data_IF_588108982320
#
_entry.id   IF_588108982320
#
_cell.length_a   1.000
_cell.length_b   1.000
_cell.length_c   1.000
_cell.angle_alpha   90.00
_cell.angle_beta   90.00
_cell.angle_gamma   90.00
#
_symmetry.space_group_name_H-M   'P 1'
#
loop_
_entity.id
_entity.type
_entity.pdbx_description
1 polymer ?
#
# COMPACT_ATOMS: atom_id res chain seq x y z
N UNK A 1 25.63 -39.47 -17.80
CA UNK A 1 23.73 -39.22 -17.14
C UNK A 1 23.98 -38.75 -15.66
N UNK A 2 24.17 -37.79 -15.54
CA UNK A 2 24.17 -36.74 -14.35
C UNK A 2 22.79 -36.23 -13.82
N UNK A 3 21.96 -36.43 -13.41
CA UNK A 3 20.44 -35.94 -12.93
C UNK A 3 20.88 -34.57 -12.26
N UNK A 4 21.57 -33.50 -12.75
CA UNK A 4 21.47 -32.55 -11.40
C UNK A 4 19.80 -31.84 -10.89
N UNK A 5 20.00 -32.36 -9.98
CA UNK A 5 19.11 -31.64 -9.28
C UNK A 5 18.73 -29.84 -8.67
N UNK A 6 18.23 -29.38 -9.59
CA UNK A 6 18.03 -28.02 -8.96
C UNK A 6 17.38 -27.79 -7.52
N UNK A 7 18.13 -27.57 -6.75
CA UNK A 7 17.92 -27.42 -5.16
C UNK A 7 16.94 -26.41 -5.19
N UNK A 8 15.89 -26.38 -5.26
CA UNK A 8 15.41 -24.99 -4.84
C UNK A 8 15.02 -24.86 -3.74
N UNK A 9 15.56 -23.85 -2.94
CA UNK A 9 15.47 -22.97 -1.10
C UNK A 9 14.31 -23.90 -0.97
N UNK A 10 13.55 -24.07 -0.38
CA UNK A 10 12.18 -24.36 0.22
C UNK A 10 12.02 -22.68 1.22
N UNK A 11 10.98 -22.25 0.57
CA UNK A 11 10.93 -21.37 1.42
C UNK A 11 10.37 -21.88 2.65
N UNK A 12 10.82 -21.29 3.94
CA UNK A 12 10.23 -21.59 5.03
C UNK A 12 9.25 -20.66 5.19
N UNK A 13 8.19 -21.36 4.89
CA UNK A 13 6.78 -20.46 5.63
C UNK A 13 7.31 -20.14 7.23
N UNK A 14 7.30 -19.27 7.43
CA UNK A 14 7.46 -18.60 8.68
C UNK A 14 6.07 -19.25 9.90
N UNK A 15 6.65 -20.43 10.29
CA UNK A 15 5.49 -21.41 10.89
C UNK A 15 5.03 -20.38 11.75
N UNK A 16 4.06 -19.58 11.64
CA UNK A 16 3.51 -19.13 13.10
C UNK A 16 3.61 -17.71 13.39
N UNK A 17 3.98 -16.46 12.33
CA UNK A 17 3.90 -15.41 12.47
C UNK A 17 2.68 -14.68 11.85
N UNK A 18 1.96 -13.91 12.57
CA UNK A 18 0.69 -13.36 11.82
C UNK A 18 1.06 -12.61 10.72
N UNK A 19 -0.03 -12.31 9.66
CA UNK A 19 0.73 -11.35 8.65
C UNK A 19 0.65 -10.00 8.56
N UNK A 20 -0.42 -9.71 9.73
CA UNK A 20 -0.42 -8.47 10.38
C UNK A 20 1.18 -7.77 11.18
N UNK A 21 1.73 -9.04 11.66
CA UNK A 21 3.36 -8.61 12.26
C UNK A 21 4.15 -8.62 11.32
N UNK A 22 4.44 -9.40 10.04
CA UNK A 22 5.23 -9.79 9.11
C UNK A 22 4.99 -7.93 8.68
N UNK A 23 3.76 -7.67 8.08
CA UNK A 23 3.62 -6.71 7.90
C UNK A 23 4.21 -4.98 8.39
N UNK A 24 4.60 -5.10 9.96
CA UNK A 24 5.45 -4.35 10.47
C UNK A 24 6.75 -4.61 10.52
N UNK A 25 7.23 -5.84 10.64
CA UNK A 25 9.08 -5.94 10.33
C UNK A 25 9.96 -5.14 9.81
N UNK A 26 9.17 -4.70 8.53
CA UNK A 26 9.67 -3.35 7.38
C UNK A 26 9.89 -2.21 8.61
N UNK A 27 8.82 -1.78 9.17
CA UNK A 27 8.92 -0.82 9.95
C UNK A 27 9.99 -0.64 11.09
N UNK A 28 10.10 -1.88 11.37
CA UNK A 28 11.18 -1.89 12.98
C UNK A 28 12.47 -2.02 12.80
N UNK A 29 12.38 -2.59 11.57
CA UNK A 29 13.67 -2.85 11.34
C UNK A 29 14.13 -1.42 10.17
N UNK A 30 13.67 -0.42 9.51
CA UNK A 30 14.23 0.84 9.52
C UNK A 30 14.60 1.32 10.59
N UNK A 31 13.78 1.63 11.55
CA UNK A 31 13.60 2.30 12.77
C UNK A 31 15.48 1.99 13.38
N UNK A 32 15.31 0.65 13.47
CA UNK A 32 16.94 -0.15 13.99
C UNK A 32 17.76 0.05 13.17
N UNK A 33 17.65 0.16 11.69
CA UNK A 33 19.10 0.77 11.35
C UNK A 33 19.39 1.92 11.17
N UNK A 34 18.63 2.78 11.31
CA UNK A 34 18.55 4.58 11.64
C UNK A 34 19.33 4.23 13.20
N UNK A 35 19.18 3.36 14.34
CA UNK A 35 19.85 3.90 15.58
C UNK A 35 21.01 2.92 15.26
N UNK A 36 21.35 1.48 14.70
CA UNK A 36 22.64 1.35 14.14
C UNK A 36 23.48 2.39 13.53
N UNK A 37 23.19 3.16 12.70
CA UNK A 37 24.03 3.78 11.53
C UNK A 37 24.03 5.34 12.84
N UNK A 38 23.61 5.20 13.88
CA UNK A 38 24.10 6.36 15.32
C UNK A 38 24.58 5.55 15.90
N UNK A 39 24.73 4.42 15.94
CA UNK A 39 26.24 3.44 17.22
C UNK A 39 25.15 3.29 18.36
N UNK A 40 23.55 3.15 18.40
CA UNK A 40 22.96 2.84 19.28
C UNK A 40 23.04 1.48 19.57
N UNK A 41 23.75 0.94 20.79
CA UNK A 41 24.01 -0.37 21.02
C UNK A 41 22.51 -1.43 21.18
N UNK A 42 21.90 -0.24 22.10
CA UNK A 42 20.71 -1.01 22.91
C UNK A 42 19.53 -0.13 23.27
N UNK A 43 18.55 -0.30 22.77
CA UNK A 43 17.32 0.14 22.35
C UNK A 43 15.92 -0.51 23.01
N UNK A 44 15.29 0.16 23.97
CA UNK A 44 13.96 0.00 24.70
C UNK A 44 12.88 -0.30 24.17
N UNK A 45 11.86 -1.24 24.49
CA UNK A 45 10.46 -1.13 23.83
C UNK A 45 9.58 0.44 23.67
N UNK A 46 9.42 1.15 24.48
CA UNK A 46 9.11 2.32 24.37
C UNK A 46 10.15 3.19 23.10
N UNK A 47 11.24 3.11 23.45
CA UNK A 47 12.04 4.30 22.17
C UNK A 47 11.95 3.59 20.83
N UNK A 48 11.99 2.71 20.52
CA UNK A 48 11.39 1.67 19.08
C UNK A 48 10.39 1.40 18.71
N UNK A 49 9.11 1.31 19.41
CA UNK A 49 8.10 1.49 19.53
C UNK A 49 7.69 3.23 18.77
N UNK A 50 8.27 3.75 19.27
CA UNK A 50 8.13 5.30 19.12
C UNK A 50 8.66 5.76 17.77
N UNK A 51 9.83 5.18 17.56
CA UNK A 51 10.66 5.40 16.16
C UNK A 51 9.77 4.69 15.32
N UNK A 52 9.05 3.22 14.98
CA UNK A 52 8.68 3.09 14.43
C UNK A 52 6.85 3.10 13.86
N UNK A 53 6.17 4.40 15.25
CA UNK A 53 5.33 4.53 14.82
C UNK A 53 4.32 3.48 15.50
N UNK A 54 4.50 2.51 16.37
CA UNK A 54 3.72 1.57 16.95
C UNK A 54 3.82 1.86 18.53
N UNK A 55 2.41 0.95 19.11
CA UNK A 55 2.49 1.09 20.56
C UNK A 55 3.46 -0.09 20.87
N UNK A 56 4.02 0.54 21.94
CA UNK A 56 5.05 -0.54 22.47
C UNK A 56 4.65 -2.38 23.15
N UNK A 57 3.52 -2.09 23.53
CA UNK A 57 2.80 -3.36 24.06
C UNK A 57 2.69 -4.53 22.21
N UNK A 58 2.64 -3.93 21.59
CA UNK A 58 2.36 -4.23 20.22
C UNK A 58 3.44 -5.02 20.01
N UNK A 59 4.66 -3.94 19.75
CA UNK A 59 6.23 -4.18 19.20
C UNK A 59 6.60 -5.58 20.04
N UNK A 60 6.16 -5.70 21.86
CA UNK A 60 6.50 -6.58 22.58
C UNK A 60 5.91 -8.01 22.23
N UNK A 61 4.73 -8.15 21.66
CA UNK A 61 3.78 -8.78 20.79
C UNK A 61 4.27 -9.32 19.75
N UNK A 62 4.61 -8.08 18.87
CA UNK A 62 5.58 -8.84 17.59
C UNK A 62 6.89 -9.88 17.72
N UNK A 63 7.52 -9.06 18.48
CA UNK A 63 8.79 -9.74 18.98
C UNK A 63 8.75 -10.98 19.79
N UNK A 64 7.67 -11.02 20.25
CA UNK A 64 7.05 -12.93 20.79
C UNK A 64 7.24 -14.12 19.59
N UNK A 65 6.64 -13.37 18.38
CA UNK A 65 6.75 -14.68 17.66
C UNK A 65 7.91 -14.48 17.08
N UNK A 66 9.01 -13.95 16.85
CA UNK A 66 10.42 -13.63 16.40
C UNK A 66 11.48 -15.04 17.73
N UNK A 67 10.74 -14.82 18.93
CA UNK A 67 11.44 -15.26 19.68
C UNK A 67 11.97 -14.42 21.21
N UNK A 68 12.28 -15.04 22.32
CA UNK A 68 12.73 -13.23 23.15
C UNK A 68 13.89 -12.92 22.93
N UNK A 69 14.15 -11.48 21.93
CA UNK A 69 15.58 -11.15 22.21
C UNK A 69 15.46 -9.91 22.92
N UNK A 70 14.73 -9.48 24.45
CA UNK A 70 15.10 -8.79 25.11
C UNK A 70 15.50 -8.93 26.69
N UNK A 71 16.37 -8.44 27.28
CA UNK A 71 17.07 -8.83 28.51
C UNK A 71 16.24 -7.14 29.41
N UNK A 72 15.04 -8.27 30.56
CA UNK A 72 14.53 -6.95 31.12
C UNK A 72 15.12 -5.97 31.95
N UNK A 73 14.70 -4.87 31.56
CA UNK A 73 15.78 -3.80 32.01
C UNK A 73 16.77 -3.22 31.27
N UNK A 74 17.24 -4.15 30.36
CA UNK A 74 18.24 -3.53 29.66
C UNK A 74 17.77 -3.07 28.43
N UNK A 75 17.04 -3.90 27.86
CA UNK A 75 16.22 -3.30 26.43
C UNK A 75 16.55 -4.59 25.38
N UNK A 76 17.00 -3.83 23.75
CA UNK A 76 17.40 -4.71 22.63
C UNK A 76 18.31 -4.72 22.42
N UNK A 77 19.61 -5.62 22.03
CA UNK A 77 20.31 -5.22 21.35
C UNK A 77 20.47 -4.64 19.91
N UNK A 78 20.28 -3.81 19.33
CA UNK A 78 20.26 -3.14 18.07
C UNK A 78 20.41 -3.86 16.78
N UNK A 79 22.03 -4.08 16.38
CA UNK A 79 22.41 -4.97 15.59
C UNK A 79 22.04 -6.42 15.55
N UNK A 80 21.79 -7.28 16.45
CA UNK A 80 21.11 -8.50 16.93
C UNK A 80 19.96 -8.42 16.21
N UNK A 81 18.87 -7.47 16.43
CA UNK A 81 17.69 -7.36 16.28
C UNK A 81 17.66 -7.13 14.52
N UNK A 82 18.64 -6.41 13.98
CA UNK A 82 18.54 -6.16 12.49
C UNK A 82 19.10 -7.38 12.03
N UNK A 83 19.92 -7.88 12.51
CA UNK A 83 19.89 -9.29 11.63
C UNK A 83 18.98 -10.03 11.43
N UNK A 84 18.49 -10.64 12.78
CA UNK A 84 17.58 -11.34 13.13
C UNK A 84 16.10 -10.96 11.93
N UNK A 85 15.94 -9.46 12.17
CA UNK A 85 14.60 -9.50 11.54
C UNK A 85 14.97 -9.24 9.68
N UNK A 86 16.34 -8.75 9.45
CA UNK A 86 16.56 -8.88 8.34
C UNK A 86 16.52 -10.50 7.55
N UNK A 87 17.15 -11.83 8.44
CA UNK A 87 16.99 -13.01 7.91
C UNK A 87 15.30 -13.43 8.16
N UNK A 88 14.36 -12.82 8.74
CA UNK A 88 13.13 -13.67 8.72
C UNK A 88 12.54 -12.72 7.58
N UNK A 89 12.92 -12.07 7.20
CA UNK A 89 12.07 -11.20 6.44
C UNK A 89 13.11 -11.64 4.84
N UNK A 90 13.71 -12.75 5.01
CA UNK A 90 14.77 -13.32 3.81
C UNK A 90 16.04 -11.96 2.97
N UNK A 91 15.69 -11.07 3.58
CA UNK A 91 16.74 -9.86 3.40
C UNK A 91 18.66 -10.41 2.99
N UNK A 92 18.52 -11.48 3.72
CA UNK A 92 20.37 -11.73 3.60
C UNK A 92 20.18 -12.40 2.34
N UNK A 93 19.55 -12.54 1.58
CA UNK A 93 19.93 -13.23 0.09
C UNK A 93 19.41 -12.31 -1.12
N UNK A 94 19.79 -12.60 -2.30
CA UNK A 94 19.57 -11.95 -3.33
C UNK A 94 18.14 -12.19 -3.97
N UNK A 95 17.46 -11.48 -4.46
CA UNK A 95 16.08 -11.71 -5.34
C UNK A 95 16.17 -10.72 -6.37
N UNK A 96 16.29 -11.31 -7.28
CA UNK A 96 16.02 -11.03 -9.05
C UNK A 96 14.60 -10.74 -9.19
N UNK A 97 14.86 -9.51 -9.59
CA UNK A 97 13.16 -8.64 -9.66
C UNK A 97 13.26 -8.39 -11.38
N UNK A 98 11.62 -8.55 -11.65
CA UNK A 98 11.48 -7.79 -13.11
C UNK A 98 10.60 -6.88 -12.87
N UNK A 99 10.96 -5.74 -13.95
CA UNK A 99 9.92 -4.71 -13.48
C UNK A 99 9.59 -4.98 -15.36
N UNK A 100 8.32 -4.72 -15.81
CA UNK A 100 7.45 -4.74 -16.41
C UNK A 100 6.65 -3.46 -16.89
N UNK A 101 6.92 -2.58 -17.87
CA UNK A 101 6.13 -1.31 -18.03
C UNK A 101 7.11 -0.14 -17.53
N UNK A 102 7.95 -0.05 -18.55
CA UNK A 102 9.41 0.86 -18.19
C UNK A 102 8.56 2.50 -18.85
N UNK A 103 7.31 2.37 -18.41
CA UNK A 103 7.26 4.32 -18.80
C UNK A 103 7.97 4.96 -17.57
N UNK A 104 7.28 6.63 -17.15
CA UNK A 104 7.85 6.89 -15.98
C UNK A 104 7.72 6.62 -14.30
N UNK A 105 6.98 5.76 -14.40
CA UNK A 105 7.06 4.37 -13.01
C UNK A 105 7.69 3.79 -12.81
N UNK A 106 7.82 3.01 -13.88
CA UNK A 106 8.94 1.56 -13.51
C UNK A 106 10.16 2.48 -14.40
N UNK A 107 10.75 3.48 -14.89
CA UNK A 107 11.90 3.73 -15.15
C UNK A 107 12.68 4.64 -13.59
N UNK A 108 11.59 5.16 -12.98
CA UNK A 108 12.00 5.66 -11.54
C UNK A 108 12.16 4.47 -10.50
N UNK A 109 11.44 3.41 -10.70
CA UNK A 109 11.42 2.27 -9.92
C UNK A 109 12.43 1.63 -10.05
N UNK A 110 13.35 0.96 -11.48
CA UNK A 110 14.50 0.67 -12.04
C UNK A 110 15.77 1.47 -11.56
N UNK A 111 15.54 3.16 -11.54
CA UNK A 111 16.58 3.81 -10.41
C UNK A 111 16.93 3.73 -9.26
N UNK A 112 15.70 3.26 -8.48
CA UNK A 112 15.66 2.80 -6.98
C UNK A 112 16.73 2.68 -6.29
N UNK A 113 17.45 2.85 -5.85
CA UNK A 113 18.95 2.74 -5.04
C UNK A 113 18.28 1.69 -3.64
N UNK A 114 17.04 2.25 -3.43
CA UNK A 114 16.83 1.21 -2.25
C UNK A 114 16.51 0.14 -2.01
N UNK A 115 16.18 -0.56 -3.57
CA UNK A 115 16.11 -1.67 -3.78
C UNK A 115 17.42 -2.82 -3.62
N UNK A 116 18.23 -2.57 -4.25
CA UNK A 116 19.63 -3.00 -4.24
C UNK A 116 19.96 -2.92 -2.59
N UNK A 117 19.90 -2.26 -1.61
CA UNK A 117 20.63 -1.99 -0.50
C UNK A 117 19.67 -2.84 0.98
N UNK A 118 18.21 -3.62 -0.15
CA UNK A 118 16.96 -4.60 0.90
C UNK A 118 17.55 -5.88 -0.19
N UNK A 119 18.56 -5.92 -0.96
CA UNK A 119 18.91 -7.38 -1.21
C UNK A 119 18.06 -7.77 -2.19
N UNK A 120 16.98 -6.41 -3.03
CA UNK A 120 16.29 -6.45 -3.96
C UNK A 120 17.16 -6.48 -5.90
N UNK A 121 17.82 -7.45 -6.46
CA UNK A 121 18.23 -6.78 -7.53
C UNK A 121 17.39 -6.55 -8.37
N UNK A 122 17.17 -5.63 -9.38
CA UNK A 122 16.66 -5.59 -10.91
C UNK A 122 17.36 -6.20 -11.91
N UNK A 123 16.90 -7.43 -12.25
CA UNK A 123 17.65 -7.99 -13.06
C UNK A 123 16.95 -7.86 -14.44
N UNK A 124 15.96 -7.78 -15.30
CA UNK A 124 15.71 -7.44 -16.08
C UNK A 124 14.31 -6.27 -16.41
N UNK A 125 14.40 -5.49 -17.15
CA UNK A 125 13.40 -4.31 -17.50
C UNK A 125 12.65 -4.92 -19.03
N UNK A 126 11.01 -5.01 -18.14
CA UNK A 126 10.37 -5.35 -19.86
C UNK A 126 9.47 -4.31 -20.44
N UNK A 127 9.61 -4.06 -21.81
CA UNK A 127 8.21 -3.36 -21.95
C UNK A 127 7.32 -3.98 -23.42
N UNK A 128 6.06 -3.39 -23.53
CA UNK A 128 5.62 -4.02 -24.91
C UNK A 128 5.86 -3.03 -25.83
N UNK A 129 6.54 -1.92 -25.92
CA UNK A 129 6.69 -0.69 -26.92
C UNK A 129 8.14 -0.94 -27.15
N UNK A 130 8.26 -1.04 -28.79
CA UNK A 130 9.48 -1.13 -28.86
C UNK A 130 10.16 -0.20 -29.50
N UNK A 131 9.85 1.25 -28.92
CA UNK A 131 10.85 2.40 -28.80
C UNK A 131 11.34 2.38 -27.48
N UNK A 132 10.96 1.87 -26.60
CA UNK A 132 11.85 1.43 -25.41
C UNK A 132 12.53 0.77 -25.28
N UNK A 133 12.22 -0.90 -26.35
CA UNK A 133 13.14 -1.64 -26.10
C UNK A 133 14.66 -1.44 -27.04
N UNK A 134 15.94 -1.59 -26.45
CA UNK A 134 17.04 -1.52 -26.54
C UNK A 134 17.59 -0.54 -26.30
N UNK A 135 16.77 0.27 -25.66
CA UNK A 135 17.46 1.98 -24.40
C UNK A 135 18.04 1.23 -23.08
N UNK A 136 18.37 1.46 -22.76
CA UNK A 136 19.35 1.56 -21.42
C UNK A 136 18.49 2.20 -20.30
N UNK A 137 17.79 1.60 -19.07
CA UNK A 137 17.52 2.16 -18.39
C UNK A 137 17.94 1.86 -16.48
N UNK A 138 18.70 2.61 -15.95
CA UNK A 138 19.63 2.29 -14.78
C UNK A 138 20.82 1.14 -15.16
N UNK A 139 20.99 1.22 -16.12
CA UNK A 139 22.34 0.58 -16.64
C UNK A 139 22.09 -0.99 -17.11
N UNK A 140 20.64 -1.26 -17.62
CA UNK A 140 19.78 -2.58 -17.82
C UNK A 140 18.95 -2.02 -18.92
N UNK A 141 19.14 -2.77 -19.97
CA UNK A 141 18.91 -2.98 -21.47
C UNK A 141 17.26 -3.27 -21.23
N UNK A 142 16.65 -2.65 -21.98
CA UNK A 142 15.58 -2.67 -21.85
C UNK A 142 15.22 -4.09 -23.33
N UNK A 143 14.11 -4.81 -22.39
CA UNK A 143 13.97 -6.06 -23.06
C UNK A 143 12.38 -5.94 -24.04
N UNK A 144 12.69 -6.68 -24.90
CA UNK A 144 10.46 -6.51 -25.50
C UNK A 144 9.84 -7.94 -25.17
N UNK A 145 8.25 -7.43 -24.26
CA UNK A 145 7.61 -8.45 -23.94
C UNK A 145 7.32 -9.46 -24.55
N UNK A 146 7.66 -10.09 -26.08
CA UNK A 146 7.96 -11.24 -26.69
C UNK A 146 8.54 -12.32 -25.76
N UNK A 147 10.25 -11.50 -25.47
CA UNK A 147 10.68 -12.71 -24.61
C UNK A 147 10.59 -13.32 -23.13
N UNK A 148 9.68 -12.29 -22.91
CA UNK A 148 9.36 -12.39 -21.55
C UNK A 148 9.40 -13.45 -20.16
N UNK A 149 8.96 -14.59 -21.19
CA UNK A 149 9.05 -15.92 -20.48
C UNK A 149 10.88 -16.32 -19.80
N UNK A 150 11.33 -16.50 -21.06
CA UNK A 150 13.06 -16.79 -21.63
C UNK A 150 13.94 -15.96 -20.29
N UNK A 151 13.21 -14.25 -20.59
CA UNK A 151 14.26 -13.39 -19.82
C UNK A 151 13.93 -13.87 -18.21
N UNK A 152 12.76 -14.13 -17.89
CA UNK A 152 12.52 -14.90 -16.26
C UNK A 152 13.19 -15.87 -16.09
N UNK A 153 13.73 -16.79 -16.91
CA UNK A 153 13.77 -17.97 -17.00
C UNK A 153 16.07 -17.53 -16.56
N UNK A 154 15.81 -17.50 -17.88
CA UNK A 154 17.26 -17.13 -18.23
C UNK A 154 18.27 -15.96 -16.75
N UNK A 155 16.91 -15.07 -15.90
CA UNK A 155 17.47 -13.87 -14.75
C UNK A 155 17.36 -14.89 -13.55
N UNK A 156 16.83 -16.19 -13.54
CA UNK A 156 16.60 -16.52 -12.19
C UNK A 156 15.43 -16.14 -11.53
N UNK A 157 13.98 -14.83 -12.30
CA UNK A 157 13.63 -13.99 -11.43
C UNK A 157 12.61 -14.39 -10.45
N UNK A 158 12.96 -13.99 -9.20
CA UNK A 158 11.30 -14.40 -8.53
C UNK A 158 10.73 -13.39 -7.93
N UNK A 159 10.63 -12.72 -8.39
CA UNK A 159 9.68 -11.36 -7.98
C UNK A 159 9.14 -10.65 -9.36
N UNK A 160 8.51 -10.63 -9.57
CA UNK A 160 7.67 -9.27 -10.46
C UNK A 160 7.14 -7.63 -10.26
N UNK A 161 7.60 -7.10 -10.82
CA UNK A 161 6.65 -5.89 -10.29
C UNK A 161 5.91 -5.53 -11.66
N UNK A 162 4.68 -4.84 -11.88
CA UNK A 162 3.66 -4.59 -12.63
C UNK A 162 3.75 -2.94 -12.63
N UNK A 163 4.16 -2.21 -13.48
CA UNK A 163 3.98 -0.67 -13.63
C UNK A 163 3.59 -0.82 -15.02
N UNK A 164 2.56 -1.09 -15.48
CA UNK A 164 1.89 -0.85 -16.58
C UNK A 164 0.26 -0.59 -16.50
N UNK A 165 -0.28 0.22 -17.86
CA UNK A 165 -1.69 0.55 -17.27
C UNK A 165 -2.63 -0.37 -17.25
N UNK A 166 -3.32 -0.45 -16.46
CA UNK A 166 -4.59 -1.09 -15.79
C UNK A 166 -5.33 -2.34 -17.08
N UNK A 167 -5.55 -2.38 -18.29
CA UNK A 167 -5.51 -2.15 -19.48
C UNK A 167 -4.86 -4.27 -19.53
N UNK A 168 -3.20 -4.05 -19.47
CA UNK A 168 -2.74 -4.67 -19.90
C UNK A 168 -1.73 -5.50 -18.52
N UNK A 169 -2.72 -5.00 -16.94
CA UNK A 169 -1.56 -5.53 -15.99
C UNK A 169 -2.23 -7.12 -15.85
N UNK A 170 -3.14 -7.58 -16.34
CA UNK A 170 -3.84 -9.03 -15.87
C UNK A 170 -2.55 -9.67 -16.98
N UNK A 171 -3.03 -9.52 -18.11
CA UNK A 171 -2.04 -10.31 -18.82
C UNK A 171 -0.64 -10.30 -18.68
N UNK A 172 -0.45 -9.74 -18.38
CA UNK A 172 1.50 -9.24 -17.85
C UNK A 172 1.37 -10.20 -16.45
N UNK A 173 0.62 -10.11 -15.47
CA UNK A 173 0.34 -10.85 -14.49
C UNK A 173 0.30 -12.68 -14.64
N UNK A 174 -0.82 -12.82 -15.56
CA UNK A 174 -0.81 -14.31 -16.08
C UNK A 174 0.24 -14.94 -16.70
N UNK A 175 1.01 -14.15 -17.21
CA UNK A 175 2.40 -13.82 -18.10
C UNK A 175 3.83 -14.53 -17.14
N UNK A 176 3.49 -13.66 -16.37
CA UNK A 176 5.10 -13.88 -14.93
C UNK A 176 4.66 -14.77 -14.26
N UNK A 177 3.29 -15.46 -13.75
CA UNK A 177 2.96 -16.90 -13.26
C UNK A 177 3.20 -17.84 -13.94
N UNK A 178 2.34 -17.70 -15.23
CA UNK A 178 3.00 -19.10 -16.18
C UNK A 178 4.59 -19.05 -16.20
N UNK A 179 5.16 -18.09 -16.16
CA UNK A 179 6.93 -18.11 -15.94
C UNK A 179 7.77 -18.63 -14.40
N UNK A 180 6.27 -19.09 -13.78
CA UNK A 180 6.94 -19.01 -12.50
C UNK A 180 6.58 -17.76 -11.35
N UNK A 181 7.05 -17.27 -11.46
CA UNK A 181 6.98 -15.89 -10.62
C UNK A 181 5.70 -15.80 -9.60
N UNK A 182 5.88 -16.37 -8.15
CA UNK A 182 4.72 -16.41 -7.37
C UNK A 182 4.42 -14.95 -6.56
N UNK A 183 5.72 -14.38 -6.53
CA UNK A 183 5.54 -13.03 -5.68
C UNK A 183 5.34 -11.64 -6.80
N UNK A 184 4.25 -10.96 -6.72
CA UNK A 184 3.92 -9.71 -7.39
C UNK A 184 3.77 -8.56 -6.89
N UNK A 185 4.81 -7.34 -7.20
CA UNK A 185 4.42 -6.46 -6.49
C UNK A 185 3.87 -5.22 -7.83
N UNK A 186 2.46 -4.82 -7.43
CA UNK A 186 1.43 -4.50 -8.30
C UNK A 186 1.10 -2.77 -8.53
N UNK A 187 1.42 -2.16 -9.35
CA UNK A 187 1.69 -0.55 -9.27
C UNK A 187 -0.21 0.02 -9.94
N UNK A 188 -0.30 -1.00 -10.79
CA UNK A 188 -1.36 -0.78 -11.67
C UNK A 188 -2.35 -0.73 -11.39
N UNK A 189 -3.43 0.61 -11.48
CA UNK A 189 -4.45 1.08 -10.77
C UNK A 189 -5.82 -0.24 -11.13
N UNK A 190 -5.15 -1.45 -10.41
CA UNK A 190 -6.12 -2.46 -10.85
C UNK A 190 -5.85 -3.43 -9.98
N UNK A 191 -7.14 -4.39 -10.16
CA UNK A 191 -7.59 -5.74 -8.75
C UNK A 191 -6.57 -6.79 -9.54
N UNK A 192 -5.77 -7.45 -9.41
CA UNK A 192 -5.06 -8.82 -10.77
C UNK A 192 -5.71 -10.29 -9.28
N UNK A 193 -6.64 -11.04 -10.49
CA UNK A 193 -6.73 -12.38 -10.47
C UNK A 193 -5.62 -13.11 -10.41
N UNK A 194 -5.34 -14.08 -9.15
CA UNK A 194 -3.98 -15.30 -9.11
C UNK A 194 -4.56 -16.20 -8.59
N UNK A 195 -4.00 -17.62 -9.42
CA UNK A 195 -3.93 -18.71 -8.31
C UNK A 195 -3.44 -18.58 -7.04
N UNK A 196 -3.98 -19.73 -6.37
CA UNK A 196 -3.83 -19.84 -5.13
C UNK A 196 -2.05 -20.43 -5.04
N UNK A 197 -1.21 -19.82 -4.38
CA UNK A 197 0.14 -20.04 -3.96
C UNK A 197 1.14 -18.66 -4.51
N UNK A 198 0.16 -17.92 -5.23
CA UNK A 198 0.45 -16.26 -5.82
C UNK A 198 0.52 -15.33 -4.90
N UNK A 199 1.57 -14.74 -4.40
CA UNK A 199 1.46 -13.10 -3.60
C UNK A 199 1.31 -12.05 -4.53
N UNK A 200 0.18 -10.99 -4.32
CA UNK A 200 0.11 -10.28 -4.84
C UNK A 200 0.23 -8.87 -4.07
N UNK A 201 1.01 -7.96 -4.17
CA UNK A 201 0.87 -6.79 -3.02
C UNK A 201 0.68 -5.55 -4.21
N UNK A 202 -0.72 -4.96 -3.67
CA UNK A 202 -0.48 -3.73 -4.32
C UNK A 202 -0.32 -2.33 -3.58
N UNK A 203 0.18 -1.36 -4.59
CA UNK A 203 0.65 -0.36 -4.09
C UNK A 203 -0.67 0.50 -5.25
N UNK A 204 -0.79 1.37 -4.35
CA UNK A 204 -1.98 2.72 -5.56
C UNK A 204 -1.59 4.00 -4.16
N UNK A 205 -1.02 5.12 -4.85
CA UNK A 205 -0.56 6.57 -4.44
C UNK A 205 -1.90 6.94 -4.29
N UNK A 206 -2.83 6.79 -5.37
CA UNK A 206 -4.16 7.64 -5.39
C UNK A 206 -5.08 7.31 -4.03
N UNK A 207 -4.78 5.99 -3.68
CA UNK A 207 -5.98 5.93 -2.51
C UNK A 207 -5.44 6.49 -1.46
N UNK A 208 -3.69 6.29 -1.16
CA UNK A 208 -3.37 7.25 -0.44
C UNK A 208 -4.20 9.03 0.25
N UNK A 209 -3.51 9.53 -0.94
CA UNK A 209 -3.74 10.35 -1.61
C UNK A 209 -5.37 10.71 -1.23
N UNK A 210 -6.61 9.92 -1.26
CA UNK A 210 -7.40 10.32 -1.06
C UNK A 210 -7.97 10.49 0.45
N UNK A 211 -7.44 9.27 1.16
CA UNK A 211 -7.28 9.35 2.59
C UNK A 211 -6.78 10.77 3.24
N UNK A 212 -5.75 10.98 2.73
CA UNK A 212 -5.18 12.20 2.55
C UNK A 212 -5.90 13.48 2.72
N UNK A 213 -6.58 13.91 1.48
CA UNK A 213 -7.69 14.93 1.21
C UNK A 213 -8.94 14.52 2.44
N UNK A 214 -9.27 13.15 2.71
CA UNK A 214 -10.36 12.94 3.63
C UNK A 214 -10.30 13.82 5.19
N UNK A 215 -8.91 13.54 5.25
CA UNK A 215 -8.37 14.11 6.85
C UNK A 215 -8.19 15.84 6.41
N UNK A 216 -7.88 16.42 5.29
CA UNK A 216 -8.26 17.74 4.95
C UNK A 216 -9.29 18.21 5.39
N UNK A 217 -10.37 17.75 4.44
CA UNK A 217 -11.75 18.12 4.37
C UNK A 217 -12.41 18.07 6.48
N UNK A 218 -11.81 17.09 6.63
CA UNK A 218 -12.36 17.13 8.49
C UNK A 218 -12.25 18.71 8.96
N UNK A 219 -10.35 18.66 9.00
CA UNK A 219 -10.06 19.99 9.28
C UNK A 219 -10.21 21.01 8.66
N UNK A 220 -10.68 21.41 7.90
CA UNK A 220 -11.69 22.34 7.12
C UNK A 220 -12.65 22.86 7.99
N UNK A 221 -13.66 21.48 8.11
CA UNK A 221 -14.55 21.65 8.49
C UNK A 221 -14.85 21.72 10.34
N UNK A 222 -13.43 21.83 10.78
CA UNK A 222 -13.76 21.82 12.24
C UNK A 222 -12.82 23.47 12.71
N UNK A 223 -12.14 24.24 11.48
CA UNK A 223 -11.97 25.64 11.46
C UNK A 223 -13.05 26.29 11.14
N UNK A 224 -14.25 26.05 10.42
CA UNK A 224 -15.26 27.01 10.63
C UNK A 224 -15.73 27.52 11.34
N UNK A 225 -15.63 28.81 11.42
CA UNK A 225 -16.41 29.24 13.13
C UNK A 225 -18.02 28.97 12.68
N UNK A 226 -18.69 28.67 14.31
CA UNK A 226 -19.84 28.59 14.45
C UNK A 226 -20.27 29.63 13.78
N UNK A 227 -20.98 30.00 12.88
CA UNK A 227 -22.15 31.22 12.43
C UNK A 227 -22.72 30.98 14.06
N UNK A 228 -22.76 32.10 14.57
CA UNK A 228 -23.78 33.08 15.29
C UNK A 228 -24.83 32.60 15.27
N UNK A 229 -25.68 31.79 15.27
CA UNK A 229 -27.22 31.66 14.85
C UNK A 229 -28.14 32.81 15.55
N UNK A 230 -27.96 33.62 14.75
CA UNK A 230 -28.46 35.19 15.10
C UNK A 230 -30.26 34.73 14.89
N UNK A 231 -30.75 34.75 16.32
CA UNK A 231 -32.28 34.59 16.81
C UNK A 231 -33.04 35.51 15.80
N UNK A 232 -34.07 34.53 15.00
CA UNK A 232 -35.21 35.73 14.16
C UNK A 232 -35.60 36.91 14.70
N UNK A 233 -35.70 38.05 14.25
CA UNK A 233 -35.85 38.85 14.56
C UNK A 233 -37.47 38.73 15.32
N UNK A 234 -37.91 39.19 17.02
CA UNK A 234 -38.64 39.49 17.16
C UNK A 234 -40.32 39.79 16.17
N UNK A 235 -41.35 39.14 15.95
CA UNK A 235 -42.43 39.43 15.79
C UNK A 235 -43.04 40.42 16.34
N UNK A 236 -43.40 41.99 15.48
CA UNK A 236 -43.92 43.17 15.40
C UNK A 236 -45.52 42.72 16.84
N UNK A 237 -46.04 42.92 17.46
CA UNK A 237 -47.15 43.10 18.64
C UNK A 237 -48.32 42.87 17.74
N UNK A 238 -49.33 42.22 17.76
CA UNK A 238 -50.07 42.33 16.95
C UNK A 238 -51.08 43.27 17.60
N UNK A 239 -51.75 44.71 16.55
CA UNK A 239 -52.82 45.45 16.95
C UNK A 239 -54.11 44.53 16.97
N UNK A 240 -54.80 45.30 17.99
CA UNK A 240 -56.03 44.85 18.45
C UNK A 240 -57.18 45.28 17.30
N UNK A 241 -58.12 44.20 16.15
CA UNK A 241 -58.90 44.08 15.47
C UNK A 241 -60.05 43.64 16.33
N UNK A 242 -60.93 45.16 16.06
CA UNK A 242 -62.04 45.13 16.85
C UNK A 242 -63.44 44.57 16.06
N UNK A 243 -64.12 43.27 16.87
CA UNK A 243 -65.33 43.25 16.12
C UNK A 243 -66.25 43.86 15.40
N UNK A 244 -66.43 43.71 14.42
CA UNK A 244 -67.72 44.25 13.39
C UNK A 244 -68.42 43.23 12.95
N UNK A 245 -70.15 42.93 13.17
CA UNK A 245 -70.91 42.11 13.27
C UNK A 245 -71.48 42.44 11.83
N UNK A 246 -71.88 41.38 10.82
CA UNK A 246 -73.13 41.51 10.25
C UNK A 246 -73.10 40.42 9.00
N UNK A 247 -74.38 39.60 9.24
CA UNK A 247 -75.25 38.76 8.61
C UNK A 247 -75.14 38.35 6.92
N UNK A 248 -75.89 37.67 7.01
CA UNK A 248 -75.63 36.07 5.63
C UNK A 248 -76.76 36.51 4.34
N UNK A 249 -75.63 35.53 2.83
CA UNK A 249 -76.65 35.10 2.41
C UNK A 249 -76.56 35.77 0.94
N UNK A 250 -76.99 34.55 -0.18
CA UNK A 250 -76.75 33.46 -0.64
C UNK A 250 -76.56 32.83 -1.83
N UNK A 251 -76.32 31.40 -2.18
CA UNK A 251 -76.40 30.67 -3.63
C UNK A 251 -75.51 30.96 -4.53
N UNK A 252 -75.14 29.93 -4.97
CA UNK A 252 -74.81 30.04 -6.82
C UNK A 252 -73.84 29.13 -7.01
N UNK A 253 -74.39 27.73 -7.26
CA UNK A 253 -73.86 26.60 -7.82
C UNK A 253 -72.47 26.21 -8.43
N UNK A 254 -72.57 25.03 -8.39
CA UNK A 254 -71.41 23.68 -9.17
C UNK A 254 -71.84 23.79 -10.76
N UNK A 255 -70.58 23.47 -11.80
CA UNK A 255 -70.68 22.02 -11.48
C UNK A 255 -69.03 21.59 -11.48
N UNK A 256 -68.66 20.52 -11.83
CA UNK A 256 -67.65 19.41 -12.12
C UNK A 256 -67.25 19.54 -13.44
N UNK A 257 -66.28 19.57 -13.97
CA UNK A 257 -66.19 17.87 -14.95
C UNK A 257 -64.39 17.86 -15.11
N UNK A 258 -63.78 16.11 -14.58
CA UNK A 258 -62.79 15.81 -14.92
C UNK A 258 -62.73 14.91 -16.17
N UNK A 259 -62.17 14.37 -16.77
CA UNK A 259 -60.67 14.22 -17.02
C UNK A 259 -60.16 14.52 -18.19
N UNK A 260 -58.74 14.11 -18.47
CA UNK A 260 -57.97 13.15 -19.35
C UNK A 260 -56.49 13.16 -19.01
#
# INVERSE_FOLDING_TARGET
VATGRNHRPATSRSRGIPEATVARLPLYLRALTALSERSVPTVSSEELAAAAGVNSAKLRKDFSYLGSYGTRGVGYDVEYLVYQISRELGLTQDWPVVIVGIGNLGAALANYGGFASRGFRVAALIDADPVLAGRTVAGIQVEHTDGLEQIIADNGVSIGVIATPAGSAQQVCDRLVAAGVTSILNFAPTVLSVPEGVDVRKVDLSIELQILAFHEQRKAGEEAPEEEETAPPAAPPAAAVTKKRSEPGPDGDVPAVMPA
#
